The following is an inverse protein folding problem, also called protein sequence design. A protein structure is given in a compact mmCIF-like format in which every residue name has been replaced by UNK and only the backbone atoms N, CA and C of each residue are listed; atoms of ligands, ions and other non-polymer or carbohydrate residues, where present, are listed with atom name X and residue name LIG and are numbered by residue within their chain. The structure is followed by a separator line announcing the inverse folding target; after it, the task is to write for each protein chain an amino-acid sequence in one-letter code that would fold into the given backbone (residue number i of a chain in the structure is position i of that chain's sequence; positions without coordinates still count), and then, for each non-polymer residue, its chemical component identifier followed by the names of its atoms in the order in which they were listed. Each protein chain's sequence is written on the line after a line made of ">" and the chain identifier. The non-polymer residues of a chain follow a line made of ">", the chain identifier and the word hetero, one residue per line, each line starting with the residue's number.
data_IF_499648241877
#
_entry.id   IF_499648241877
#
_cell.length_a   1.000
_cell.length_b   1.000
_cell.length_c   1.000
_cell.angle_alpha   90.00
_cell.angle_beta   90.00
_cell.angle_gamma   90.00
#
_symmetry.space_group_name_H-M   'P 1'
#
loop_
_entity.id
_entity.type
_entity.pdbx_description
1 polymer ?
#
# COMPACT_ATOMS: atom_id res chain seq x y z
N UNK A 1 24.15 37.11 -12.66
CA UNK A 1 22.38 36.77 -11.72
C UNK A 1 21.63 36.18 -12.41
N UNK A 2 21.22 36.86 -13.11
CA UNK A 2 20.24 36.56 -13.90
C UNK A 2 20.04 34.73 -14.79
N UNK A 3 21.11 34.61 -15.16
CA UNK A 3 21.28 33.28 -15.79
C UNK A 3 21.46 32.00 -14.70
N UNK A 4 21.88 32.19 -13.68
CA UNK A 4 22.19 31.28 -12.45
C UNK A 4 20.32 30.82 -11.67
N UNK A 5 19.54 32.13 -11.72
CA UNK A 5 18.29 31.73 -11.46
C UNK A 5 17.53 31.40 -12.44
N UNK A 6 17.46 31.72 -13.64
CA UNK A 6 16.17 30.98 -14.64
C UNK A 6 17.39 29.61 -14.61
N UNK A 7 18.05 28.86 -14.61
CA UNK A 7 18.61 27.56 -14.71
C UNK A 7 17.97 26.86 -13.24
N UNK A 8 17.99 27.63 -12.06
CA UNK A 8 17.41 27.17 -10.84
C UNK A 8 16.06 27.30 -11.11
N UNK A 9 15.56 27.96 -11.44
CA UNK A 9 13.80 28.00 -11.88
C UNK A 9 13.45 26.65 -12.47
N UNK A 10 14.54 26.30 -13.60
CA UNK A 10 14.14 25.23 -14.51
C UNK A 10 14.56 24.14 -14.34
N UNK A 11 14.93 23.68 -12.94
CA UNK A 11 15.79 22.46 -12.69
C UNK A 11 14.57 22.41 -11.24
N UNK A 12 14.11 23.24 -10.94
CA UNK A 12 13.20 23.54 -9.85
C UNK A 12 11.64 22.81 -10.12
N UNK A 13 11.37 23.81 -11.62
CA UNK A 13 10.14 23.27 -11.88
C UNK A 13 10.24 21.60 -13.05
N UNK A 14 11.12 21.27 -13.63
CA UNK A 14 11.06 20.29 -13.97
C UNK A 14 10.95 18.81 -12.28
N UNK A 15 11.52 19.01 -11.63
CA UNK A 15 11.54 18.57 -9.98
C UNK A 15 9.81 18.58 -9.63
N UNK A 16 9.66 19.82 -9.83
CA UNK A 16 7.55 19.78 -9.59
C UNK A 16 7.19 18.75 -10.31
N UNK A 17 7.11 18.88 -11.86
CA UNK A 17 6.81 18.43 -12.73
C UNK A 17 6.48 16.91 -12.44
N UNK A 18 7.93 15.89 -12.18
CA UNK A 18 8.49 14.56 -12.12
C UNK A 18 7.20 14.32 -10.77
N UNK A 19 7.02 15.14 -9.78
CA UNK A 19 6.88 15.00 -8.80
C UNK A 19 4.76 15.05 -9.13
N UNK A 20 4.04 15.89 -9.82
CA UNK A 20 2.85 16.38 -10.06
C UNK A 20 2.78 14.57 -10.97
N UNK A 21 3.46 14.41 -11.87
CA UNK A 21 3.30 13.44 -12.44
C UNK A 21 3.65 11.91 -11.43
N UNK A 22 4.25 11.82 -11.46
CA UNK A 22 4.09 10.30 -10.32
C UNK A 22 3.30 10.69 -9.18
N UNK A 23 2.61 11.71 -8.94
CA UNK A 23 1.56 11.37 -8.35
C UNK A 23 0.22 11.33 -9.17
N UNK A 24 0.03 10.92 -10.22
CA UNK A 24 -0.87 10.38 -11.31
C UNK A 24 -1.31 12.02 -12.39
N UNK A 25 -0.14 12.89 -12.02
CA UNK A 25 -0.34 14.22 -12.90
C UNK A 25 -1.63 15.04 -13.23
N UNK A 26 -2.90 14.68 -12.73
CA UNK A 26 -4.10 15.42 -12.21
C UNK A 26 -3.63 16.66 -11.42
N UNK A 27 -2.55 16.83 -11.20
CA UNK A 27 -2.11 18.16 -10.02
C UNK A 27 -1.28 19.17 -10.46
N UNK A 28 -0.86 20.52 -9.31
CA UNK A 28 -0.01 21.19 -10.11
C UNK A 28 0.72 20.66 -8.55
N UNK A 29 2.35 21.12 -8.78
CA UNK A 29 3.53 20.89 -7.79
C UNK A 29 3.94 21.98 -7.74
N UNK A 30 3.88 22.71 -6.40
CA UNK A 30 4.74 24.13 -6.39
C UNK A 30 5.53 23.73 -4.68
N UNK A 31 7.16 24.45 -5.82
CA UNK A 31 7.99 24.29 -4.66
C UNK A 31 8.31 25.55 -4.27
N UNK A 32 7.73 25.75 -2.66
CA UNK A 32 8.30 26.90 -2.09
C UNK A 32 10.08 27.09 -1.48
N UNK A 33 10.34 28.19 -1.21
CA UNK A 33 12.10 28.98 -1.18
C UNK A 33 12.52 28.27 -0.31
N UNK A 34 12.10 27.18 0.72
CA UNK A 34 12.38 26.62 1.50
C UNK A 34 12.51 25.33 0.93
N UNK A 35 12.45 24.70 0.06
CA UNK A 35 12.23 23.57 -0.71
C UNK A 35 11.02 22.69 -0.28
N UNK A 36 10.23 22.93 0.63
CA UNK A 36 8.62 22.24 0.50
C UNK A 36 8.23 22.51 -0.73
N UNK A 37 7.32 21.37 -0.91
CA UNK A 37 6.03 21.18 -1.87
C UNK A 37 4.46 21.45 -1.48
N UNK A 38 4.27 22.23 -2.22
CA UNK A 38 2.73 22.31 -2.28
C UNK A 38 1.66 21.66 -3.68
N UNK A 39 0.83 21.13 -3.49
CA UNK A 39 0.43 20.31 -4.17
C UNK A 39 -1.47 20.49 -4.45
N UNK A 40 -2.02 20.58 -5.13
CA UNK A 40 -3.39 21.65 -5.64
C UNK A 40 -4.08 20.47 -7.00
N UNK A 41 -5.26 19.97 -6.52
CA UNK A 41 -5.96 19.03 -7.86
C UNK A 41 -5.39 17.83 -7.15
N UNK A 42 -5.40 16.60 -8.30
CA UNK A 42 -5.46 15.30 -7.64
C UNK A 42 -6.90 14.73 -7.47
N UNK A 43 -8.04 15.33 -8.01
CA UNK A 43 -9.28 14.76 -7.57
C UNK A 43 -9.58 13.69 -8.28
N UNK A 44 -9.23 13.42 -9.61
CA UNK A 44 -9.02 12.86 -11.01
C UNK A 44 -8.41 11.62 -10.80
N UNK A 45 -8.78 10.19 -10.75
CA UNK A 45 -7.89 9.11 -10.55
C UNK A 45 -6.93 8.92 -11.83
N UNK A 46 -5.56 8.61 -11.72
CA UNK A 46 -4.95 8.37 -12.70
C UNK A 46 -5.27 7.68 -13.69
N UNK A 47 -5.09 8.10 -14.82
CA UNK A 47 -5.41 7.36 -16.12
C UNK A 47 -5.02 5.92 -16.80
N UNK A 48 -5.50 4.89 -16.67
CA UNK A 48 -5.20 3.61 -16.84
C UNK A 48 -3.79 3.75 -18.36
N UNK A 49 -2.67 4.20 -18.01
CA UNK A 49 -1.78 4.02 -19.26
C UNK A 49 -1.50 2.22 -19.47
N UNK A 50 -1.99 1.83 -20.35
CA UNK A 50 -1.64 0.10 -20.26
C UNK A 50 -0.23 0.27 -21.63
N UNK A 51 0.88 -0.40 -21.03
CA UNK A 51 2.17 0.17 -21.40
C UNK A 51 2.75 -1.65 -21.06
N UNK A 52 2.34 -2.79 -22.42
CA UNK A 52 2.93 -3.85 -21.81
C UNK A 52 4.35 -3.79 -22.41
N UNK A 53 4.71 -2.71 -23.57
CA UNK A 53 6.02 -2.66 -23.71
C UNK A 53 7.15 -1.66 -22.62
N UNK A 54 6.37 -1.39 -22.02
CA UNK A 54 7.02 -0.70 -20.70
C UNK A 54 7.37 -1.58 -19.36
N UNK A 55 6.42 -2.62 -19.09
CA UNK A 55 6.67 -3.63 -18.32
C UNK A 55 8.02 -4.64 -18.95
N UNK A 56 7.60 -4.65 -19.93
CA UNK A 56 8.36 -5.69 -20.73
C UNK A 56 10.13 -4.47 -20.55
N UNK A 57 10.49 -3.94 -20.65
CA UNK A 57 11.52 -2.84 -20.78
C UNK A 57 12.06 -2.53 -18.97
N UNK A 58 11.09 -2.77 -18.45
CA UNK A 58 11.26 -3.11 -17.09
C UNK A 58 12.31 -4.33 -16.74
N UNK A 59 10.96 -5.31 -17.00
CA UNK A 59 11.30 -7.30 -16.81
C UNK A 59 13.08 -7.15 -17.03
N UNK A 60 13.17 -6.86 -18.53
CA UNK A 60 15.07 -6.18 -19.22
C UNK A 60 15.48 -5.52 -17.93
N UNK A 61 15.00 -4.78 -17.80
CA UNK A 61 16.19 -4.08 -16.89
C UNK A 61 16.27 -4.70 -15.48
N UNK A 62 15.46 -5.30 -14.55
CA UNK A 62 15.42 -6.60 -13.90
C UNK A 62 16.48 -7.53 -14.08
N UNK A 63 16.29 -8.08 -15.15
CA UNK A 63 17.00 -9.19 -15.25
C UNK A 63 18.46 -9.06 -15.93
N UNK A 64 18.90 -7.94 -16.33
CA UNK A 64 20.39 -7.32 -16.16
C UNK A 64 21.10 -7.09 -15.17
N UNK A 65 20.24 -6.67 -14.07
CA UNK A 65 20.89 -6.56 -12.58
C UNK A 65 20.81 -7.92 -11.82
N UNK A 66 19.99 -8.51 -12.25
CA UNK A 66 19.68 -9.86 -11.24
C UNK A 66 20.78 -10.68 -11.86
N UNK A 67 21.50 -11.20 -13.24
CA UNK A 67 22.24 -11.34 -13.96
C UNK A 67 24.15 -11.33 -13.00
N UNK A 68 23.89 -10.12 -12.39
CA UNK A 68 25.01 -9.39 -11.94
C UNK A 68 24.97 -9.90 -10.13
N UNK A 69 24.39 -10.43 -10.09
CA UNK A 69 23.94 -11.09 -8.13
C UNK A 69 24.31 -12.74 -7.77
N UNK A 70 24.65 -12.28 -6.75
CA UNK A 70 24.45 -13.70 -5.94
C UNK A 70 23.51 -14.08 -5.01
N UNK A 71 22.54 -13.10 -4.48
CA UNK A 71 21.75 -13.42 -3.91
C UNK A 71 20.90 -12.48 -3.37
N UNK A 72 19.63 -12.61 -3.94
CA UNK A 72 18.46 -11.62 -3.84
C UNK A 72 17.83 -11.53 -2.21
N UNK A 73 17.41 -10.13 -2.18
CA UNK A 73 16.32 -10.07 -0.48
C UNK A 73 15.62 -9.13 -0.99
N UNK A 74 14.15 -9.49 -0.53
CA UNK A 74 13.07 -8.80 -0.98
C UNK A 74 12.71 -8.73 -0.19
N UNK A 75 11.94 -7.32 0.19
CA UNK A 75 11.57 -6.31 1.17
C UNK A 75 10.16 -5.59 1.27
N UNK A 76 9.53 -5.20 1.78
CA UNK A 76 8.48 -4.15 2.06
C UNK A 76 8.56 -3.25 2.43
N UNK A 77 7.55 -2.87 3.18
CA UNK A 77 7.31 -1.78 4.59
C UNK A 77 7.23 -2.51 5.57
N UNK A 78 7.43 -1.73 6.73
CA UNK A 78 6.61 -2.24 8.14
C UNK A 78 5.42 -2.27 8.05
N UNK A 79 4.82 -3.26 9.11
CA UNK A 79 3.45 -3.84 9.24
C UNK A 79 2.95 -4.41 7.57
N UNK A 80 3.90 -5.09 6.90
CA UNK A 80 3.78 -5.41 5.65
C UNK A 80 2.01 -6.20 5.85
N UNK A 81 1.53 -5.82 4.25
CA UNK A 81 0.03 -6.62 4.65
C UNK A 81 0.01 -7.52 3.28
N UNK A 82 -1.10 -8.00 2.90
CA UNK A 82 -1.17 -9.05 1.56
C UNK A 82 -0.27 -8.67 0.18
N UNK A 83 0.01 -7.57 0.44
CA UNK A 83 -0.14 -7.07 -1.26
C UNK A 83 1.77 -6.67 -1.32
N UNK A 84 2.19 -6.27 -0.26
CA UNK A 84 3.21 -6.40 -0.12
C UNK A 84 4.10 -7.71 -0.01
N UNK A 85 3.47 -8.58 0.90
CA UNK A 85 4.20 -10.07 1.12
C UNK A 85 3.82 -10.76 0.00
N UNK A 86 2.69 -10.77 -0.76
CA UNK A 86 2.12 -11.52 -1.67
C UNK A 86 3.01 -10.79 -3.43
N UNK A 87 3.66 -10.08 -3.46
CA UNK A 87 4.52 -9.49 -4.67
C UNK A 87 5.56 -9.98 -4.08
N UNK A 88 6.33 -10.31 -3.18
CA UNK A 88 7.49 -10.31 -2.06
C UNK A 88 7.54 -12.18 -2.77
N UNK A 89 6.62 -12.40 -2.44
CA UNK A 89 6.33 -14.20 -2.47
C UNK A 89 6.38 -14.68 -3.97
N UNK A 90 5.69 -13.61 -4.79
CA UNK A 90 6.05 -13.85 -6.58
C UNK A 90 7.39 -13.66 -7.24
N UNK A 91 7.79 -13.16 -6.62
CA UNK A 91 9.49 -11.91 -6.69
C UNK A 91 10.15 -13.41 -6.29
N UNK A 92 9.73 -13.65 -5.34
CA UNK A 92 10.70 -14.64 -4.76
C UNK A 92 10.85 -16.13 -5.49
N UNK A 93 10.09 -16.05 -5.98
CA UNK A 93 9.82 -17.29 -7.14
C UNK A 93 10.36 -17.66 -8.15
N UNK A 94 10.31 -16.58 -9.05
CA UNK A 94 11.19 -16.00 -10.25
C UNK A 94 12.53 -15.97 -10.21
N UNK A 95 13.26 -15.10 -9.16
CA UNK A 95 14.65 -15.36 -8.48
C UNK A 95 14.61 -16.44 -8.54
N UNK A 96 14.83 -17.58 -7.56
CA UNK A 96 14.95 -19.09 -7.58
C UNK A 96 15.11 -19.84 -8.54
N UNK A 97 13.45 -19.18 -9.20
CA UNK A 97 13.27 -20.24 -10.22
C UNK A 97 13.61 -20.38 -11.47
N UNK A 98 13.36 -19.08 -12.00
CA UNK A 98 14.15 -18.59 -12.98
C UNK A 98 15.65 -18.14 -13.49
N UNK A 99 16.18 -17.08 -12.77
CA UNK A 99 17.06 -16.95 -12.58
C UNK A 99 18.23 -17.66 -11.53
N UNK A 100 17.77 -18.72 -11.01
CA UNK A 100 18.57 -19.39 -10.09
C UNK A 100 19.46 -18.54 -8.93
N UNK A 101 18.85 -17.95 -8.67
CA UNK A 101 19.57 -16.87 -7.26
C UNK A 101 19.57 -17.44 -5.97
N UNK A 102 20.17 -17.43 -5.20
CA UNK A 102 19.30 -17.48 -3.61
C UNK A 102 18.19 -16.50 -3.46
N UNK A 103 17.42 -16.91 -2.81
CA UNK A 103 16.56 -15.59 -2.65
C UNK A 103 15.60 -15.86 -1.43
N UNK A 104 14.98 -15.02 -0.81
CA UNK A 104 14.76 -14.91 0.35
C UNK A 104 13.97 -13.26 0.72
N UNK A 105 12.80 -13.68 1.01
CA UNK A 105 11.86 -12.79 1.58
C UNK A 105 12.19 -12.46 3.28
N UNK A 106 12.38 -10.64 3.45
CA UNK A 106 12.80 -10.28 4.77
C UNK A 106 11.76 -9.63 4.80
N UNK A 107 11.14 -10.39 6.42
CA UNK A 107 9.94 -9.78 7.19
C UNK A 107 9.84 -10.16 8.65
N UNK A 108 9.55 -9.14 9.29
CA UNK A 108 8.99 -9.18 10.83
C UNK A 108 7.79 -9.87 11.09
N UNK A 109 7.37 -11.12 11.57
CA UNK A 109 6.35 -11.94 11.51
C UNK A 109 5.43 -11.84 12.27
N UNK A 110 5.80 -10.74 13.79
CA UNK A 110 5.27 -10.68 14.48
C UNK A 110 4.71 -9.13 14.22
N UNK A 111 4.94 -8.11 13.30
CA UNK A 111 4.74 -6.68 13.32
C UNK A 111 3.62 -7.46 11.81
N UNK A 112 3.51 -7.99 11.17
CA UNK A 112 3.29 -8.26 9.40
C UNK A 112 2.07 -8.37 10.01
N UNK A 113 1.12 -7.52 8.87
CA UNK A 113 -0.54 -7.68 9.01
C UNK A 113 -0.87 -8.95 8.11
N UNK A 114 0.25 -9.51 7.40
CA UNK A 114 0.09 -10.75 6.25
C UNK A 114 -0.18 -11.96 6.93
N UNK A 115 -0.33 -12.14 8.52
CA UNK A 115 -0.24 -13.24 9.14
C UNK A 115 -0.49 -14.84 8.77
N UNK A 116 -1.81 -14.83 7.99
CA UNK A 116 -2.51 -15.80 7.13
C UNK A 116 -1.68 -16.14 6.33
N UNK A 117 -1.51 -15.35 5.43
CA UNK A 117 -0.24 -15.64 4.12
C UNK A 117 0.63 -16.48 4.55
N UNK A 118 1.53 -15.96 5.69
CA UNK A 118 2.67 -16.24 5.80
C UNK A 118 2.46 -17.59 5.96
N UNK A 119 1.57 -18.01 7.22
CA UNK A 119 1.42 -19.41 7.42
C UNK A 119 1.13 -20.53 6.59
N UNK A 120 0.26 -20.08 5.67
CA UNK A 120 -0.45 -20.81 4.54
C UNK A 120 0.60 -21.24 3.93
N UNK A 121 1.62 -19.83 3.48
CA UNK A 121 3.01 -20.44 2.52
C UNK A 121 3.94 -21.16 3.22
N UNK A 122 4.11 -21.46 4.40
CA UNK A 122 4.80 -22.05 5.25
C UNK A 122 4.49 -23.80 5.49
N UNK A 123 2.90 -23.37 5.48
CA UNK A 123 2.57 -25.22 5.41
C UNK A 123 2.53 -25.34 4.11
N UNK A 124 2.53 -24.89 2.80
CA UNK A 124 2.62 -25.38 1.59
C UNK A 124 3.66 -25.15 0.58
N UNK A 125 4.69 -24.50 1.18
CA UNK A 125 6.27 -24.48 0.50
C UNK A 125 6.90 -26.08 1.45
N UNK A 126 8.08 -26.34 0.51
CA UNK A 126 8.62 -27.16 1.19
C UNK A 126 9.81 -26.83 1.56
N UNK A 127 10.07 -25.16 1.10
CA UNK A 127 11.48 -24.65 1.55
C UNK A 127 11.06 -23.24 2.68
N UNK A 128 11.50 -22.90 3.41
CA UNK A 128 11.22 -21.53 4.03
C UNK A 128 11.67 -20.46 3.60
N UNK A 129 11.14 -19.53 3.14
CA UNK A 129 11.26 -18.60 2.01
C UNK A 129 11.61 -17.37 3.09
N UNK A 130 11.03 -17.11 3.89
CA UNK A 130 11.04 -15.90 4.88
C UNK A 130 12.25 -16.07 6.27
N UNK A 131 13.03 -14.64 6.21
CA UNK A 131 13.64 -14.33 7.44
C UNK A 131 13.95 -13.10 8.00
N UNK A 132 14.46 -13.09 9.48
CA UNK A 132 14.16 -12.02 9.84
C UNK A 132 15.20 -11.04 9.08
N UNK A 133 15.07 -9.67 9.19
CA UNK A 133 15.96 -8.45 8.79
C UNK A 133 17.32 -8.46 9.26
N UNK A 134 17.28 -9.38 10.40
CA UNK A 134 19.11 -9.72 11.25
C UNK A 134 19.75 -10.67 10.42
N UNK A 135 18.97 -11.61 9.81
CA UNK A 135 19.61 -12.79 9.19
C UNK A 135 19.85 -12.36 7.83
N UNK A 136 19.02 -11.62 7.38
CA UNK A 136 19.36 -10.72 5.93
C UNK A 136 20.96 -9.67 6.10
N UNK A 137 20.59 -9.24 6.98
CA UNK A 137 22.16 -8.47 7.53
C UNK A 137 23.07 -9.29 7.28
N UNK A 138 23.04 -10.19 8.23
CA UNK A 138 24.67 -11.26 8.65
C UNK A 138 24.51 -12.15 6.79
N UNK A 139 23.73 -12.06 6.10
CA UNK A 139 24.05 -13.00 4.82
C UNK A 139 24.64 -12.09 3.31
N UNK A 140 24.48 -10.70 3.79
CA UNK A 140 24.70 -9.64 2.65
C UNK A 140 26.16 -10.01 2.29
N UNK A 141 26.28 -9.91 0.91
CA UNK A 141 27.29 -10.09 0.37
C UNK A 141 27.53 -8.24 -0.93
N UNK A 142 28.75 -8.24 -1.34
CA UNK A 142 28.63 -7.26 -2.50
C UNK A 142 28.11 -7.15 -3.76
N UNK A 143 27.85 -8.20 -3.72
CA UNK A 143 26.70 -8.44 -5.19
C UNK A 143 25.17 -8.43 -4.62
N UNK A 144 24.80 -8.58 -3.20
CA UNK A 144 23.86 -8.89 -2.79
C UNK A 144 22.73 -7.51 -3.97
N UNK A 145 21.93 -8.20 -3.87
CA UNK A 145 20.56 -7.17 -4.41
C UNK A 145 18.66 -7.10 -3.66
N UNK A 146 18.56 -6.13 -3.42
CA UNK A 146 17.90 -6.04 -2.50
C UNK A 146 16.43 -5.18 -3.43
N UNK A 147 15.74 -5.94 -3.15
CA UNK A 147 14.19 -5.77 -4.28
C UNK A 147 12.97 -5.20 -2.90
N UNK A 148 12.77 -3.62 -3.33
CA UNK A 148 12.17 -3.08 -2.23
C UNK A 148 10.29 -2.99 -3.02
N UNK A 149 9.39 -3.71 -2.86
CA UNK A 149 8.06 -3.76 -3.04
C UNK A 149 7.30 -3.02 -2.52
N UNK A 150 6.40 -2.38 -2.50
CA UNK A 150 4.91 -1.64 -2.27
C UNK A 150 5.19 -0.15 -0.76
N UNK A 151 6.14 -0.22 -1.54
CA UNK A 151 6.68 1.57 -0.73
C UNK A 151 8.18 1.86 -1.50
N UNK A 152 8.40 3.55 -1.18
CA UNK A 152 9.65 3.99 -2.17
C UNK A 152 9.62 4.59 -0.81
N UNK A 153 9.86 4.87 0.13
CA UNK A 153 9.71 5.61 1.48
C UNK A 153 11.10 5.02 2.24
N UNK A 154 11.79 5.70 2.79
CA UNK A 154 12.81 4.86 3.85
C UNK A 154 12.39 4.74 5.12
N UNK A 155 11.34 5.57 5.50
CA UNK A 155 10.96 5.84 6.89
C UNK A 155 9.54 4.41 7.00
N UNK A 156 9.55 4.10 5.92
CA UNK A 156 8.60 2.52 6.01
C UNK A 156 9.09 1.68 5.64
N UNK A 157 10.89 1.51 5.39
CA UNK A 157 11.30 0.05 5.22
C UNK A 157 11.05 -0.52 6.39
N UNK A 158 10.55 -1.99 6.15
CA UNK A 158 10.78 -3.20 6.97
C UNK A 158 12.09 -3.08 7.44
N UNK A 159 13.39 -2.93 7.08
CA UNK A 159 14.75 -2.41 7.60
C UNK A 159 15.93 -1.74 6.67
N UNK A 160 15.66 -0.40 7.67
CA UNK A 160 16.22 0.69 6.86
C UNK A 160 17.89 0.28 6.82
N UNK A 161 18.17 -0.64 7.92
CA UNK A 161 19.70 -0.67 8.17
C UNK A 161 20.01 -1.31 6.72
N UNK A 162 19.22 -2.55 6.32
CA UNK A 162 19.85 -3.22 5.06
C UNK A 162 19.51 -2.80 4.07
N UNK A 163 18.67 -1.71 3.57
CA UNK A 163 18.89 -0.67 2.40
C UNK A 163 20.37 0.12 2.39
N UNK A 164 20.71 0.85 3.67
CA UNK A 164 21.80 1.49 3.85
C UNK A 164 22.94 0.77 3.29
N UNK A 165 22.95 -0.98 3.92
CA UNK A 165 24.24 -1.67 3.37
C UNK A 165 24.54 -2.21 2.03
N UNK A 166 22.67 -2.15 1.54
CA UNK A 166 23.24 -2.76 0.17
C UNK A 166 22.78 -1.70 -0.90
N UNK A 167 24.33 -2.15 -1.47
CA UNK A 167 24.09 -1.32 -2.44
C UNK A 167 23.78 -1.29 -4.42
N UNK A 168 22.88 -2.55 -4.57
CA UNK A 168 21.68 -2.75 -5.38
C UNK A 168 20.68 -2.45 -5.05
N UNK A 169 19.92 -1.79 -5.51
CA UNK A 169 18.50 -1.46 -5.37
C UNK A 169 17.06 -1.42 -6.05
N UNK A 170 16.32 -2.08 -6.72
CA UNK A 170 15.42 -2.02 -7.37
C UNK A 170 14.42 -1.88 -6.75
N UNK A 171 13.37 -0.78 -6.92
CA UNK A 171 11.65 -0.70 -6.20
C UNK A 171 10.91 -0.99 -7.32
N UNK A 172 9.75 -1.68 -6.80
CA UNK A 172 8.11 -1.73 -7.49
C UNK A 172 7.60 -1.03 -6.48
N UNK A 173 6.78 0.03 -7.03
CA UNK A 173 5.42 0.84 -5.94
C UNK A 173 4.40 1.13 -7.05
N UNK A 174 3.33 1.22 -6.26
CA UNK A 174 1.90 1.40 -6.72
C UNK A 174 1.74 3.00 -6.26
N UNK A 175 2.19 3.21 -4.83
CA UNK A 175 1.83 4.35 -4.22
C UNK A 175 2.06 5.62 -4.52
N UNK A 176 1.44 6.85 -4.77
CA UNK A 176 1.72 7.99 -4.99
C UNK A 176 2.81 8.29 -4.42
N UNK A 177 3.81 9.09 -5.03
CA UNK A 177 5.06 9.53 -5.11
C UNK A 177 5.07 10.70 -3.84
N UNK A 178 5.79 10.08 -2.75
CA UNK A 178 6.10 10.71 -1.90
C UNK A 178 7.53 12.11 -2.16
N UNK A 179 7.94 13.15 -1.41
CA UNK A 179 8.57 13.74 -1.44
C UNK A 179 10.22 13.37 -1.06
N UNK A 180 10.35 12.66 -0.11
CA UNK A 180 11.46 11.77 0.31
C UNK A 180 11.10 10.06 0.12
N UNK A 181 10.75 10.38 -1.23
CA UNK A 181 11.84 9.02 -1.63
C UNK A 181 12.73 8.54 -1.99
N UNK A 182 12.96 7.19 -2.22
CA UNK A 182 14.25 6.86 -2.10
C UNK A 182 14.81 6.67 -4.06
N UNK A 183 16.00 7.59 -4.47
CA UNK A 183 16.46 8.25 -5.47
C UNK A 183 17.68 7.39 -6.02
N UNK A 184 17.77 6.95 -5.38
CA UNK A 184 19.12 6.06 -5.77
C UNK A 184 19.23 4.57 -6.22
N UNK A 185 17.78 3.87 -6.61
CA UNK A 185 17.31 2.73 -7.12
C UNK A 185 17.74 2.45 -8.35
N UNK A 186 18.74 1.54 -8.81
CA UNK A 186 19.02 0.74 -10.11
C UNK A 186 17.77 0.88 -11.18
N UNK A 187 16.35 0.00 -10.65
CA UNK A 187 15.30 0.24 -11.38
C UNK A 187 14.34 0.78 -10.23
N UNK A 188 13.69 1.57 -11.32
CA UNK A 188 12.43 2.25 -10.08
C UNK A 188 11.35 2.26 -11.14
N UNK A 189 10.51 1.02 -10.69
CA UNK A 189 9.57 0.80 -11.39
C UNK A 189 8.22 1.29 -10.26
N UNK A 190 7.53 2.81 -10.51
CA UNK A 190 6.77 3.07 -9.70
C UNK A 190 5.57 3.43 -11.02
N UNK A 191 4.31 2.78 -10.58
CA UNK A 191 3.16 3.44 -11.58
C UNK A 191 1.72 3.66 -10.47
N UNK A 192 1.30 5.05 -10.04
CA UNK A 192 0.84 4.68 -9.33
C UNK A 192 -1.36 4.85 -10.06
N UNK A 193 -1.42 4.53 -11.16
CA UNK A 193 -2.37 3.62 -11.97
C UNK A 193 -2.61 2.50 -11.95
N UNK A 194 -1.68 1.49 -11.19
CA UNK A 194 -1.72 0.13 -10.82
C UNK A 194 -2.62 -0.08 -9.58
N UNK A 195 -3.49 -0.81 -9.92
CA UNK A 195 -3.91 -1.15 -8.83
C UNK A 195 -3.34 -1.61 -7.41
N UNK A 196 -2.53 -2.53 -7.25
CA UNK A 196 -1.51 -2.75 -6.30
C UNK A 196 0.13 -3.35 -6.97
N UNK A 197 0.63 -3.82 -6.18
CA UNK A 197 2.07 -4.01 -6.13
C UNK A 197 2.25 -5.18 -6.63
N UNK A 198 1.17 -6.28 -6.57
CA UNK A 198 1.07 -7.58 -6.88
C UNK A 198 0.58 -7.66 -8.67
N UNK A 199 -0.56 -6.68 -8.97
CA UNK A 199 -1.00 -6.70 -10.53
C UNK A 199 0.59 -5.88 -11.10
N UNK A 200 1.21 -5.29 -10.86
CA UNK A 200 2.60 -4.87 -11.38
C UNK A 200 3.31 -6.34 -11.65
N UNK A 201 3.62 -6.45 -10.20
CA UNK A 201 5.00 -8.27 -10.26
C UNK A 201 3.94 -9.20 -11.14
N UNK A 202 2.62 -9.31 -11.41
CA UNK A 202 2.26 -10.47 -12.22
C UNK A 202 2.91 -9.84 -13.86
N UNK A 203 2.61 -8.64 -13.71
CA UNK A 203 2.91 -8.22 -15.12
C UNK A 203 4.06 -8.38 -15.67
N UNK A 204 4.65 -8.10 -14.30
CA UNK A 204 6.53 -8.31 -14.93
C UNK A 204 6.77 -9.26 -14.96
N UNK A 205 6.16 -10.62 -14.10
CA UNK A 205 6.89 -11.71 -13.84
C UNK A 205 6.26 -12.63 -15.90
N UNK A 206 5.19 -12.07 -16.46
CA UNK A 206 4.49 -12.39 -17.01
C UNK A 206 5.37 -12.02 -18.30
N UNK A 207 6.36 -11.49 -18.45
CA UNK A 207 7.25 -11.17 -19.07
C UNK A 207 8.42 -11.45 -19.25
N UNK A 208 9.33 -12.17 -18.28
CA UNK A 208 9.96 -12.44 -18.02
C UNK A 208 9.79 -14.36 -18.87
N UNK A 209 8.81 -15.07 -18.98
CA UNK A 209 8.92 -15.90 -19.28
C UNK A 209 7.79 -17.24 -18.96
N UNK A 210 7.80 -18.50 -19.32
CA UNK A 210 7.51 -19.66 -18.85
C UNK A 210 6.80 -19.36 -17.04
N UNK A 211 6.17 -18.63 -16.73
CA UNK A 211 6.53 -18.55 -14.90
C UNK A 211 6.52 -19.73 -14.30
N UNK A 212 7.49 -19.80 -13.39
CA UNK A 212 7.56 -21.03 -12.35
C UNK A 212 6.71 -21.08 -11.35
N UNK A 213 5.64 -19.80 -11.22
CA UNK A 213 4.65 -19.82 -10.08
C UNK A 213 3.73 -20.99 -10.26
N UNK A 214 3.54 -21.77 -8.88
CA UNK A 214 2.71 -22.53 -8.39
C UNK A 214 1.37 -21.96 -7.78
N UNK A 215 0.24 -22.46 -7.54
CA UNK A 215 -0.50 -22.20 -7.10
C UNK A 215 -0.58 -21.19 -5.70
N UNK A 216 0.86 -21.75 -4.99
CA UNK A 216 0.27 -21.01 -3.62
C UNK A 216 1.21 -19.40 -4.00
N UNK A 217 2.30 -18.95 -4.31
CA UNK A 217 2.77 -18.08 -5.22
C UNK A 217 1.67 -17.43 -5.69
N UNK A 218 0.63 -17.79 -6.61
CA UNK A 218 -0.49 -16.98 -7.40
C UNK A 218 -1.66 -16.87 -6.36
N UNK A 219 -1.95 -17.50 -5.44
CA UNK A 219 -2.83 -16.89 -4.51
C UNK A 219 -2.25 -16.27 -3.94
N UNK A 220 -1.06 -16.61 -3.08
CA UNK A 220 -0.58 -15.53 -2.67
C UNK A 220 -0.66 -13.29 -3.22
N UNK A 221 -0.34 -13.54 -4.72
CA UNK A 221 -0.12 -12.24 -5.39
C UNK A 221 -1.91 -11.98 -5.55
N UNK A 222 -2.92 -13.18 -5.67
CA UNK A 222 -4.19 -12.51 -5.88
C UNK A 222 -4.87 -11.97 -4.68
N UNK A 223 -4.35 -12.45 -3.46
CA UNK A 223 -4.60 -12.06 -2.27
C UNK A 223 -4.59 -10.58 -2.19
N UNK A 224 -3.41 -10.22 -2.56
CA UNK A 224 -2.77 -8.80 -2.27
C UNK A 224 -3.43 -7.69 -3.24
N UNK A 225 -3.64 -8.45 -4.58
CA UNK A 225 -4.94 -7.65 -5.52
C UNK A 225 -6.07 -7.50 -4.98
N UNK A 226 -6.63 -8.83 -4.13
CA UNK A 226 -7.93 -8.58 -3.71
C UNK A 226 -7.79 -7.73 -2.52
N UNK A 227 -6.84 -7.54 -1.70
CA UNK A 227 -6.55 -6.58 -0.52
C UNK A 227 -6.92 -5.08 -0.99
N UNK A 228 -6.58 -4.44 -1.48
CA UNK A 228 -6.28 -3.63 -2.85
C UNK A 228 -7.27 -2.60 -3.34
N UNK A 229 -7.81 -3.75 -4.24
CA UNK A 229 -8.87 -3.54 -4.83
C UNK A 229 -10.22 -3.98 -4.21
N UNK A 230 -10.42 -3.46 -2.87
CA UNK A 230 -11.21 -4.00 -1.62
C UNK A 230 -12.30 -5.45 -2.34
N UNK A 231 -11.93 -6.22 -3.22
CA UNK A 231 -12.07 -7.38 -3.74
C UNK A 231 -12.95 -6.86 -4.98
N UNK A 232 -12.10 -6.01 -5.77
CA UNK A 232 -12.45 -5.49 -7.47
C UNK A 232 -13.32 -4.62 -7.23
N UNK A 233 -13.91 -4.03 -6.36
CA UNK A 233 -14.55 -3.07 -6.07
C UNK A 233 -13.94 -1.35 -6.29
N UNK A 234 -12.66 -1.54 -5.99
CA UNK A 234 -12.06 0.12 -6.56
C UNK A 234 -10.80 0.08 -6.89
N UNK A 235 -10.64 0.77 -7.80
CA UNK A 235 -8.64 0.88 -8.11
C UNK A 235 -8.80 -0.56 -9.06
N UNK A 236 -9.80 -0.75 -9.78
CA UNK A 236 -9.70 -1.95 -10.38
C UNK A 236 -10.00 -1.53 -11.94
N UNK A 237 -8.71 -1.46 -12.91
CA UNK A 237 -9.40 -1.82 -14.50
C UNK A 237 -8.86 -2.95 -15.34
N UNK A 238 -8.65 -2.54 -16.49
CA UNK A 238 -8.53 -3.61 -17.33
C UNK A 238 -7.62 -4.54 -16.90
N UNK A 239 -6.29 -4.09 -16.55
CA UNK A 239 -4.81 -4.52 -15.56
C UNK A 239 -5.08 -5.45 -15.16
N UNK A 240 -5.63 -4.67 -13.84
CA UNK A 240 -6.12 -5.52 -12.95
C UNK A 240 -6.74 -7.21 -12.98
N UNK A 241 -7.81 -6.73 -14.11
CA UNK A 241 -8.12 -8.37 -14.67
C UNK A 241 -7.38 -9.18 -15.43
N UNK A 242 -6.88 -8.55 -16.27
CA UNK A 242 -5.39 -9.39 -16.82
C UNK A 242 -4.58 -10.18 -15.75
N UNK A 243 -4.45 -9.04 -14.85
CA UNK A 243 -3.73 -9.88 -13.90
C UNK A 243 -4.01 -11.25 -13.11
N UNK A 244 -5.15 -10.91 -12.55
CA UNK A 244 -5.96 -11.79 -11.82
C UNK A 244 -6.39 -13.34 -12.68
N UNK A 245 -6.51 -12.89 -13.78
CA UNK A 245 -7.18 -14.18 -15.06
C UNK A 245 -5.14 -14.80 -15.35
N UNK A 246 -4.23 -14.32 -15.14
CA UNK A 246 -3.14 -14.70 -15.38
C UNK A 246 -2.52 -15.47 -13.96
N UNK A 247 -3.08 -15.14 -12.72
CA UNK A 247 -2.74 -15.98 -11.68
C UNK A 247 -3.57 -16.82 -11.54
N UNK A 248 -4.89 -16.47 -11.78
CA UNK A 248 -6.06 -18.01 -12.16
C UNK A 248 -5.45 -18.68 -12.88
N UNK A 249 -4.51 -18.62 -14.50
CA UNK A 249 -4.60 -19.69 -15.30
C UNK A 249 -3.02 -20.65 -14.57
N UNK A 250 -2.19 -19.84 -13.25
CA UNK A 250 -1.24 -20.33 -12.26
C UNK A 250 -1.42 -21.25 -11.37
N UNK A 251 -3.29 -20.95 -11.43
CA UNK A 251 -4.21 -22.34 -10.04
C UNK A 251 -4.32 -21.00 -9.10
N UNK A 252 -4.50 -20.18 -8.82
CA UNK A 252 -4.76 -19.39 -8.09
C UNK A 252 -6.23 -20.04 -7.83
N UNK A 253 -6.42 -19.89 -6.08
CA UNK A 253 -7.72 -20.55 -6.16
C UNK A 253 -8.76 -19.29 -4.64
N UNK A 254 -9.89 -18.96 -5.80
CA UNK A 254 -10.76 -17.56 -5.20
C UNK A 254 -11.27 -18.05 -3.80
N UNK A 255 -11.27 -19.32 -3.25
CA UNK A 255 -11.33 -19.89 -2.25
C UNK A 255 -10.77 -19.92 -1.05
N UNK A 256 -9.26 -20.27 -1.54
CA UNK A 256 -8.07 -19.83 -0.77
C UNK A 256 -8.18 -18.86 -0.64
N UNK A 257 -7.84 -17.79 -1.40
CA UNK A 257 -7.85 -16.11 -1.48
C UNK A 257 -9.00 -15.91 -0.06
N UNK A 258 -9.74 -16.12 -0.45
CA UNK A 258 -10.99 -15.74 0.60
C UNK A 258 -11.07 -16.03 2.31
N UNK A 259 -10.62 -17.24 2.12
CA UNK A 259 -10.09 -17.10 3.40
C UNK A 259 -9.15 -16.78 4.27
N UNK A 260 -7.68 -16.36 3.41
CA UNK A 260 -7.34 -15.01 3.84
C UNK A 260 -7.36 -13.95 4.72
N UNK A 261 -8.80 -14.06 4.05
CA UNK A 261 -9.73 -12.48 4.81
C UNK A 261 -10.66 -12.93 5.22
N UNK A 262 -10.63 -14.32 6.28
CA UNK A 262 -11.55 -14.57 7.58
C UNK A 262 -11.45 -13.82 8.66
N UNK A 263 -11.96 -13.58 9.16
CA UNK A 263 -12.24 -13.54 11.12
C UNK A 263 -12.01 -14.08 11.60
N UNK A 264 -11.51 -14.47 13.18
CA UNK A 264 -11.83 -15.27 14.06
C UNK A 264 -13.74 -14.86 14.52
N UNK A 265 -14.70 -15.76 15.44
CA UNK A 265 -15.62 -15.20 15.90
C UNK A 265 -15.59 -13.98 16.42
N UNK A 266 -14.35 -13.85 17.27
CA UNK A 266 -14.51 -12.48 18.36
C UNK A 266 -13.96 -11.62 17.62
N UNK A 267 -13.19 -11.53 16.71
CA UNK A 267 -12.87 -10.11 15.77
C UNK A 267 -14.34 -10.16 14.92
N UNK A 268 -14.88 -10.90 14.67
CA UNK A 268 -16.56 -10.77 13.93
C UNK A 268 -17.44 -9.81 14.92
N UNK A 269 -17.38 -10.53 16.11
CA UNK A 269 -18.61 -9.92 16.94
C UNK A 269 -18.15 -8.52 17.57
N UNK A 270 -16.96 -8.19 17.65
CA UNK A 270 -16.71 -7.17 18.12
C UNK A 270 -16.73 -6.02 16.88
N UNK A 271 -16.12 -6.56 15.47
CA UNK A 271 -16.61 -5.29 14.55
C UNK A 271 -18.16 -5.48 14.17
N UNK A 272 -18.72 -6.38 14.48
CA UNK A 272 -20.49 -5.95 14.15
C UNK A 272 -21.08 -5.30 15.32
N UNK A 273 -20.56 -5.72 16.47
CA UNK A 273 -21.03 -4.98 17.38
C UNK A 273 -20.49 -3.39 16.93
N UNK A 274 -19.64 -3.19 16.53
CA UNK A 274 -19.30 -1.48 16.16
C UNK A 274 -20.06 -0.91 15.18
N UNK A 275 -20.64 -1.94 14.00
CA UNK A 275 -21.46 -1.48 12.99
C UNK A 275 -22.74 -1.60 13.20
N UNK A 276 -23.27 -2.35 14.41
CA UNK A 276 -24.59 -2.01 14.74
C UNK A 276 -25.07 -0.56 15.76
N UNK A 277 -24.25 -0.08 15.97
CA UNK A 277 -24.01 1.01 16.79
C UNK A 277 -23.81 2.41 15.74
N UNK A 278 -23.36 2.15 14.73
CA UNK A 278 -23.54 3.06 13.29
C UNK A 278 -24.60 4.19 13.23
N UNK A 279 -24.64 5.09 12.82
CA UNK A 279 -25.72 5.90 12.25
C UNK A 279 -25.08 6.81 11.03
N UNK A 280 -25.82 7.60 10.36
CA UNK A 280 -25.58 7.87 8.88
C UNK A 280 -25.91 9.75 9.31
N UNK A 281 -24.71 10.17 8.99
CA UNK A 281 -25.07 11.66 9.09
C UNK A 281 -24.34 12.28 7.98
N UNK A 282 -24.94 12.88 6.69
CA UNK A 282 -24.98 13.87 5.85
C UNK A 282 -23.59 12.57 4.72
N UNK A 283 -24.48 11.29 4.44
CA UNK A 283 -23.47 10.33 3.80
C UNK A 283 -22.47 9.73 4.41
N UNK A 284 -22.40 10.28 5.87
CA UNK A 284 -21.22 9.71 6.69
C UNK A 284 -21.75 8.73 7.29
N UNK A 285 -21.13 7.43 7.86
CA UNK A 285 -21.14 6.22 8.91
C UNK A 285 -20.66 6.90 9.95
N UNK A 286 -20.73 6.79 10.64
CA UNK A 286 -19.74 7.51 12.31
C UNK A 286 -20.48 5.98 13.32
N UNK A 287 -19.08 5.81 14.31
CA UNK A 287 -19.59 4.51 15.21
C UNK A 287 -18.67 5.22 16.05
N UNK A 288 -18.91 4.57 17.05
CA UNK A 288 -17.95 4.54 18.80
C UNK A 288 -18.09 3.51 19.10
N UNK A 289 -16.69 2.81 18.77
CA UNK A 289 -16.44 1.62 19.56
C UNK A 289 -16.48 0.89 21.06
N UNK A 290 -17.11 0.42 21.61
CA UNK A 290 -17.19 0.02 23.02
C UNK A 290 -15.53 -0.13 23.41
N UNK A 291 -15.83 0.37 24.52
CA UNK A 291 -13.72 -0.21 25.28
C UNK A 291 -14.33 -2.06 25.33
N UNK A 292 -13.25 -2.47 24.57
CA UNK A 292 -13.08 -4.09 24.02
C UNK A 292 -12.21 -4.56 25.19
N UNK A 293 -11.63 -5.84 24.87
CA UNK A 293 -10.91 -6.81 25.49
C UNK A 293 -9.54 -7.29 24.09
N UNK A 294 -9.85 -7.10 22.91
CA UNK A 294 -9.56 -7.74 21.70
C UNK A 294 -8.50 -6.71 20.95
N UNK A 295 -8.38 -6.71 20.05
CA UNK A 295 -7.62 -5.84 18.53
C UNK A 295 -8.44 -4.79 18.77
N UNK A 296 -9.02 -3.76 19.17
CA UNK A 296 -10.09 -2.92 19.17
C UNK A 296 -9.64 -1.43 17.41
N UNK A 297 -8.09 -1.77 17.60
CA UNK A 297 -7.67 -1.07 16.23
C UNK A 297 -7.89 -1.82 14.96
N UNK A 298 -7.74 -3.23 15.05
CA UNK A 298 -7.86 -4.08 13.97
C UNK A 298 -9.67 -4.05 13.58
N UNK A 299 -10.59 -4.16 14.58
CA UNK A 299 -11.76 -4.35 14.74
C UNK A 299 -12.40 -3.09 14.13
N UNK A 300 -12.23 -1.93 14.79
CA UNK A 300 -12.39 -0.86 14.42
C UNK A 300 -12.20 -0.39 13.03
N UNK A 301 -10.93 -0.80 12.39
CA UNK A 301 -10.60 -0.69 11.00
C UNK A 301 -11.66 -0.94 10.30
N UNK A 302 -11.88 -2.78 10.55
CA UNK A 302 -12.69 -3.54 9.41
C UNK A 302 -14.55 -2.99 9.61
N UNK A 303 -14.47 -2.76 10.88
CA UNK A 303 -15.79 -1.80 10.68
C UNK A 303 -16.23 -0.59 9.90
N UNK A 304 -15.23 0.34 9.73
CA UNK A 304 -15.12 0.90 8.81
C UNK A 304 -15.09 0.44 7.45
N UNK A 305 -14.66 -0.14 7.23
CA UNK A 305 -14.22 -0.68 6.06
C UNK A 305 -15.97 -1.70 5.68
N UNK A 306 -16.32 -2.38 6.37
CA UNK A 306 -17.83 -2.57 6.26
C UNK A 306 -18.85 -2.25 6.73
N UNK A 307 -18.43 -0.71 6.96
CA UNK A 307 -20.16 0.38 7.31
C UNK A 307 -20.20 0.72 5.63
N UNK A 308 -18.83 0.74 4.64
CA UNK A 308 -18.77 1.65 3.44
C UNK A 308 -20.15 0.81 2.23
N UNK A 309 -20.30 -0.10 2.81
CA UNK A 309 -21.40 -0.96 1.95
C UNK A 309 -22.97 -1.17 2.53
N UNK A 310 -23.27 -0.12 3.46
CA UNK A 310 -24.66 0.54 3.69
C UNK A 310 -24.81 1.82 3.05
N UNK A 311 -25.95 1.20 2.66
CA UNK A 311 -26.56 2.21 1.07
C UNK A 311 -26.68 3.32 1.43
N UNK A 312 -25.98 4.48 0.91
CA UNK A 312 -26.05 5.93 1.08
C UNK A 312 -25.08 6.45 1.74
N UNK A 313 -23.65 5.38 2.15
CA UNK A 313 -22.42 5.90 2.76
C UNK A 313 -22.03 5.60 1.63
N UNK A 314 -21.19 7.36 2.04
CA UNK A 314 -19.87 7.60 0.86
C UNK A 314 -18.63 7.53 1.71
N UNK A 315 -18.78 7.90 2.90
CA UNK A 315 -17.73 7.39 4.16
C UNK A 315 -18.11 7.17 5.20
N UNK A 316 -17.12 6.64 6.03
CA UNK A 316 -17.42 5.77 7.27
C UNK A 316 -16.79 6.17 8.40
N UNK A 317 -16.65 6.44 9.43
CA UNK A 317 -15.53 6.72 10.85
C UNK A 317 -15.82 5.72 12.08
N UNK A 318 -14.70 5.43 12.47
CA UNK A 318 -15.07 4.41 13.87
C UNK A 318 -14.12 5.14 14.82
N UNK A 319 -14.77 5.83 15.87
CA UNK A 319 -13.97 6.39 17.08
C UNK A 319 -13.68 4.95 17.90
N UNK A 320 -12.41 4.98 18.70
CA UNK A 320 -12.32 3.91 19.50
C UNK A 320 -11.36 4.38 20.60
N UNK A 321 -11.00 3.79 21.91
CA UNK A 321 -9.76 4.50 22.57
C UNK A 321 -8.93 2.91 22.70
N UNK A 322 -7.65 3.78 22.78
CA UNK A 322 -6.46 2.83 22.54
C UNK A 322 -5.33 3.48 23.00
N UNK A 323 -4.46 3.16 24.58
CA UNK A 323 -3.69 3.62 25.20
C UNK A 323 -3.72 4.88 25.52
N UNK A 324 -5.24 5.22 26.61
CA UNK A 324 -5.15 6.63 26.66
C UNK A 324 -5.59 7.29 25.77
N UNK A 325 -5.98 7.21 24.61
CA UNK A 325 -6.16 7.86 23.49
C UNK A 325 -7.16 7.46 22.47
N UNK A 326 -8.13 8.96 21.59
CA UNK A 326 -8.80 8.91 21.52
C UNK A 326 -8.24 8.63 20.08
N UNK A 327 -8.89 7.02 19.06
CA UNK A 327 -8.12 6.92 17.42
C UNK A 327 -9.57 7.14 16.93
N UNK A 328 -9.06 7.96 15.73
CA UNK A 328 -10.77 7.63 14.52
C UNK A 328 -9.65 6.91 13.09
N UNK A 329 -10.58 5.72 12.99
CA UNK A 329 -10.56 5.36 11.78
C UNK A 329 -11.24 5.79 10.37
N UNK A 330 -11.02 6.26 9.50
CA UNK A 330 -11.43 6.79 8.38
C UNK A 330 -11.13 6.60 7.11
N UNK A 331 -12.35 6.04 6.50
CA UNK A 331 -12.83 4.98 4.77
C UNK A 331 -13.49 6.11 4.11
N UNK A 332 -13.17 5.55 2.72
CA UNK A 332 -14.13 6.12 1.66
C UNK A 332 -13.95 5.27 0.14
N UNK A 333 -15.09 6.02 -0.33
CA UNK A 333 -14.77 5.02 -1.79
C UNK A 333 -14.02 6.38 -2.60
N UNK A 334 -13.83 7.28 -2.30
CA UNK A 334 -13.58 8.76 -2.41
C UNK A 334 -13.99 9.68 -3.17
N UNK A 335 -15.86 9.73 -3.25
CA UNK A 335 -16.36 10.83 -3.08
C UNK A 335 -16.01 11.88 -1.89
N UNK A 336 -15.99 11.39 -0.52
CA UNK A 336 -15.31 12.05 0.36
C UNK A 336 -14.17 11.68 0.14
N UNK A 337 -13.04 13.02 0.69
CA UNK A 337 -11.54 13.23 0.67
C UNK A 337 -11.44 13.26 2.49
N UNK A 338 -11.37 12.05 2.96
CA UNK A 338 -11.21 11.60 4.37
C UNK A 338 -9.86 11.85 5.02
N UNK A 339 -9.18 11.80 3.90
CA UNK A 339 -7.48 12.88 4.23
C UNK A 339 -7.82 13.94 4.51
N UNK A 340 -8.27 15.13 4.09
CA UNK A 340 -8.63 16.30 4.14
C UNK A 340 -8.99 16.42 5.99
N UNK A 341 -10.36 15.65 5.84
CA UNK A 341 -10.87 15.74 7.25
C UNK A 341 -10.04 15.43 8.49
N UNK A 342 -8.95 14.23 8.52
CA UNK A 342 -8.15 13.48 9.48
C UNK A 342 -6.91 14.86 9.54
N UNK A 343 -6.65 15.45 8.87
CA UNK A 343 -5.55 16.45 8.39
C UNK A 343 -6.03 17.61 9.53
N UNK A 344 -7.42 17.93 9.36
CA UNK A 344 -7.66 19.07 10.12
C UNK A 344 -7.61 18.82 11.69
N UNK A 345 -7.55 17.30 12.00
CA UNK A 345 -7.65 16.64 13.14
C UNK A 345 -6.55 16.35 13.80
N UNK A 346 -5.20 17.07 12.46
CA UNK A 346 -3.85 16.30 13.06
C UNK A 346 -3.42 15.23 13.21
N UNK A 347 -3.97 14.04 11.84
CA UNK A 347 -4.04 13.24 11.67
C UNK A 347 -3.07 12.95 10.05
N UNK A 348 -3.85 11.98 9.54
CA UNK A 348 -3.12 11.77 8.08
C UNK A 348 -3.86 10.73 7.00
N UNK A 349 -3.50 10.37 6.13
CA UNK A 349 -3.90 9.47 5.15
C UNK A 349 -3.60 9.49 3.82
N UNK A 350 -4.74 9.00 3.29
CA UNK A 350 -5.13 9.36 1.69
C UNK A 350 -6.41 9.35 1.59
N UNK A 351 -6.54 9.45 0.27
CA UNK A 351 -8.44 10.47 0.21
C UNK A 351 -9.28 9.07 0.30
N UNK A 352 -9.53 8.22 0.29
CA UNK A 352 -9.67 6.79 0.52
C UNK A 352 -9.54 6.15 2.28
N UNK A 353 -8.56 6.33 2.54
CA UNK A 353 -8.09 5.80 3.84
C UNK A 353 -7.19 7.08 4.78
N UNK A 354 -7.74 7.07 5.82
CA UNK A 354 -6.87 8.23 6.91
C UNK A 354 -7.14 7.63 8.08
N UNK A 355 -6.55 8.31 9.06
CA UNK A 355 -6.51 8.27 10.71
C UNK A 355 -5.99 9.34 11.53
N UNK A 356 -6.77 9.75 12.36
CA UNK A 356 -5.99 10.38 13.87
C UNK A 356 -5.95 9.82 15.10
N UNK A 357 -5.07 10.51 15.74
CA UNK A 357 -4.78 10.48 17.17
C UNK A 357 -4.81 11.53 18.26
N UNK A 358 -6.35 11.47 18.88
CA UNK A 358 -6.09 12.70 19.41
C UNK A 358 -5.78 12.50 20.74
N UNK A 359 -5.11 13.12 21.77
CA UNK A 359 -4.85 13.18 22.85
C UNK A 359 -5.02 14.57 23.92
N UNK A 360 -5.46 13.81 25.21
CA UNK A 360 -5.83 14.61 25.97
C UNK A 360 -7.22 14.93 26.08
N UNK A 361 -8.42 13.74 25.29
CA UNK A 361 -9.62 14.39 24.81
C UNK A 361 -10.41 12.81 25.05
N UNK A 362 -11.87 13.26 25.40
CA UNK A 362 -12.93 12.30 25.68
C UNK A 362 -13.78 11.83 24.27
N UNK A 363 -14.05 10.89 24.46
CA UNK A 363 -15.14 10.04 23.05
C UNK A 363 -16.34 11.13 22.11
N UNK A 364 -16.56 11.61 23.44
CA UNK A 364 -17.69 13.00 23.17
C UNK A 364 -17.21 14.32 22.39
N UNK A 365 -15.82 14.76 22.82
CA UNK A 365 -15.84 15.86 22.14
C UNK A 365 -15.07 15.55 21.04
N UNK A 366 -14.38 14.48 20.47
CA UNK A 366 -13.61 14.25 19.67
C UNK A 366 -14.37 13.62 18.84
N UNK A 367 -15.69 13.26 19.17
CA UNK A 367 -17.16 12.91 18.02
C UNK A 367 -17.74 14.53 17.69
N UNK A 368 -17.77 15.25 18.70
CA UNK A 368 -18.30 16.76 18.28
C UNK A 368 -17.00 17.57 17.80
N UNK A 369 -15.59 17.22 17.17
CA UNK A 369 -15.08 17.81 16.46
C UNK A 369 -15.12 17.36 14.70
N UNK A 370 -15.25 15.60 14.85
CA UNK A 370 -15.40 15.09 13.84
C UNK A 370 -16.46 15.32 12.91
N UNK A 371 -17.92 15.89 13.76
CA UNK A 371 -19.04 16.39 13.10
C UNK A 371 -18.84 17.78 12.55
N UNK A 372 -18.09 18.88 13.19
CA UNK A 372 -17.59 19.81 12.99
C UNK A 372 -16.78 19.99 11.67
N UNK A 373 -15.72 18.85 11.29
CA UNK A 373 -14.80 19.34 10.77
C UNK A 373 -15.90 18.01 9.20
N UNK A 374 -16.59 17.48 8.99
CA UNK A 374 -17.33 16.56 7.99
C UNK A 374 -18.07 18.02 7.06
N UNK A 375 -18.55 18.95 8.34
CA UNK A 375 -19.53 19.68 7.82
C UNK A 375 -18.94 20.44 6.74
N UNK A 376 -17.15 21.36 7.63
CA UNK A 376 -16.64 22.10 7.26
C UNK A 376 -16.42 21.16 5.41
N UNK A 377 -15.73 20.28 5.81
CA UNK A 377 -15.55 20.03 4.33
C UNK A 377 -16.37 19.78 3.32
N UNK A 378 -17.82 19.23 3.65
CA UNK A 378 -18.79 19.37 2.66
C UNK A 378 -19.24 19.79 2.34
N UNK A 379 -19.15 20.86 3.17
CA UNK A 379 -19.98 22.35 2.69
C UNK A 379 -18.88 23.31 1.63
N UNK A 380 -17.50 23.17 2.05
CA UNK A 380 -16.65 23.46 1.09
C UNK A 380 -16.45 22.70 -0.43
N UNK A 381 -16.84 21.72 -0.23
CA UNK A 381 -17.19 20.79 -1.49
C UNK A 381 -18.38 21.25 -3.08
N UNK A 382 -19.49 21.95 -2.04
CA UNK A 382 -20.75 22.25 -2.33
C UNK A 382 -20.71 23.36 -3.24
N UNK A 383 -19.81 23.81 -2.77
CA UNK A 383 -19.64 25.42 -3.29
C UNK A 383 -18.38 25.93 -3.98
N UNK A 384 -17.92 24.73 -4.59
CA UNK A 384 -16.55 24.86 -5.31
C UNK A 384 -17.35 23.90 -6.67
#
# INVERSE_FOLDING_TARGET
>A
MYKRQIKESEINARKALEMALGRGGDQVAVIKKDNTYEFFGGKVAAAEKASKVRMRVIANAISRVVADCDKVFIMGHKFSDLDCVGAAIGLQCIMEKTFKRYSKVVINRETSMAKQLIEYTDEKLDTDIFISPETALSGLTQKSLLIIVDTHLKRSLESSELYEKCKKVIIIDHHRKAVDYINNALVFCHEPSASSTCEMCSEIISCLDDSPLSYVQADAMLAGITLDTKNFAVKTGVRTFEAAAYLRRRGANTLTVKGMFSDNIETYREKVDIVCKAHVYRGCAISIAPSGNGDIRLASAQAADEMLNLKGVDASFVLFEDNNQINISARSYGNVNVQIIMEKLGGGGHQTMAATQLKNTTKEFAYQQLLSEIDSTLDDEENS
#
